data_IF_487815791999
#
_entry.id   IF_487815791999
#
_cell.length_a   1.000
_cell.length_b   1.000
_cell.length_c   1.000
_cell.angle_alpha   90.00
_cell.angle_beta   90.00
_cell.angle_gamma   90.00
#
_symmetry.space_group_name_H-M   'P 1'
#
loop_
_entity.id
_entity.type
_entity.pdbx_description
1 polymer ?
#
# COMPACT_ATOMS: atom_id res chain seq x y z
N UNK A 1 -0.78 -6.32 -14.94
CA UNK A 1 -0.24 -6.12 -13.43
C UNK A 1 0.96 -6.03 -13.38
N UNK A 2 2.22 -5.21 -12.20
CA UNK A 2 3.43 -5.68 -12.34
C UNK A 2 3.59 -6.98 -11.67
N UNK A 3 2.90 -7.89 -11.11
CA UNK A 3 2.71 -9.00 -10.22
C UNK A 3 2.35 -10.30 -11.37
N UNK A 4 1.81 -9.65 -12.63
CA UNK A 4 1.23 -10.36 -12.91
C UNK A 4 0.15 -11.26 -12.40
N UNK A 5 -0.88 -11.28 -11.49
CA UNK A 5 -1.80 -11.26 -10.77
C UNK A 5 -3.03 -11.39 -11.09
N UNK A 6 -3.24 -10.36 -12.15
CA UNK A 6 -4.76 -11.03 -13.15
C UNK A 6 -4.31 -11.98 -13.48
N UNK A 7 -4.74 -13.30 -13.58
CA UNK A 7 -4.04 -14.43 -14.75
C UNK A 7 -5.07 -15.01 -15.52
N UNK A 8 -6.13 -14.13 -15.54
CA UNK A 8 -7.20 -14.16 -16.70
C UNK A 8 -8.39 -13.18 -16.92
N UNK A 9 -8.98 -13.38 -17.72
CA UNK A 9 -10.14 -11.63 -17.30
C UNK A 9 -10.64 -12.52 -15.97
N UNK A 10 -11.40 -11.50 -15.02
CA UNK A 10 -12.19 -11.81 -14.10
C UNK A 10 -11.65 -12.59 -13.08
N UNK A 11 -10.21 -13.01 -13.14
CA UNK A 11 -9.16 -14.07 -12.28
C UNK A 11 -8.15 -13.46 -11.84
N UNK A 12 -8.00 -13.05 -10.09
CA UNK A 12 -6.91 -12.30 -9.28
C UNK A 12 -6.39 -13.88 -8.77
N UNK A 13 -4.91 -13.84 -9.11
CA UNK A 13 -4.05 -14.31 -8.08
C UNK A 13 -3.97 -13.50 -6.30
N UNK A 14 -4.68 -13.42 -5.93
CA UNK A 14 -4.46 -12.32 -4.58
C UNK A 14 -3.21 -12.83 -3.88
N UNK A 15 -2.41 -13.98 -4.19
CA UNK A 15 -1.04 -14.37 -3.62
C UNK A 15 -0.06 -13.39 -4.48
N UNK A 16 -0.28 -13.00 -5.18
CA UNK A 16 0.02 -12.02 -6.16
C UNK A 16 0.58 -10.51 -6.10
N UNK A 17 -0.94 -10.24 -5.33
CA UNK A 17 -1.55 -9.13 -5.28
C UNK A 17 -0.95 -7.95 -4.34
N UNK A 18 -0.18 -6.74 -4.70
CA UNK A 18 0.14 -6.09 -3.95
C UNK A 18 -0.74 -5.56 -2.84
N UNK A 19 -1.36 -5.18 -3.04
CA UNK A 19 -2.93 -4.44 -2.20
C UNK A 19 -2.96 -5.97 -1.07
N UNK A 20 -3.47 -7.25 -1.75
CA UNK A 20 -3.54 -8.10 -0.49
C UNK A 20 -2.17 -8.36 0.46
N UNK A 21 -0.92 -8.31 -0.07
CA UNK A 21 0.51 -8.47 0.47
C UNK A 21 -0.07 -7.31 1.84
N UNK A 22 -0.14 -6.19 1.38
CA UNK A 22 0.16 -4.71 2.45
C UNK A 22 -1.24 -4.77 2.92
N UNK A 23 -2.65 -5.77 2.86
CA UNK A 23 -3.81 -5.23 3.59
C UNK A 23 -3.69 -6.28 4.52
N UNK A 24 -3.82 -7.53 3.53
CA UNK A 24 -4.60 -8.56 4.29
C UNK A 24 -3.32 -9.89 5.09
N UNK A 25 -2.51 -9.64 4.43
CA UNK A 25 -1.72 -10.56 4.84
C UNK A 25 -0.92 -10.77 5.86
N UNK A 26 -1.42 -11.79 7.00
CA UNK A 26 -1.49 -11.72 8.20
C UNK A 26 0.37 -11.71 8.71
N UNK A 27 1.12 -13.03 7.85
CA UNK A 27 2.21 -13.16 8.15
C UNK A 27 3.59 -12.30 8.12
N UNK A 28 4.71 -13.25 7.92
CA UNK A 28 5.61 -12.32 7.57
C UNK A 28 5.61 -12.27 5.81
N UNK A 29 6.35 -11.23 5.15
CA UNK A 29 6.24 -10.90 3.86
C UNK A 29 7.71 -12.28 3.44
N UNK A 30 7.84 -12.97 2.65
CA UNK A 30 8.87 -13.81 2.21
C UNK A 30 9.64 -12.64 1.38
N UNK A 31 11.05 -12.95 0.44
CA UNK A 31 11.98 -12.17 -0.23
C UNK A 31 11.22 -11.75 -1.17
N UNK A 32 11.03 -12.87 -1.97
CA UNK A 32 10.02 -12.48 -3.21
C UNK A 32 9.09 -11.18 -3.24
N UNK A 33 8.10 -11.56 -2.13
CA UNK A 33 6.80 -11.26 -1.79
C UNK A 33 6.78 -9.57 -1.58
N UNK A 34 8.56 -9.35 -0.93
CA UNK A 34 8.74 -7.94 -0.39
C UNK A 34 9.41 -7.16 -1.63
N UNK A 35 10.09 -7.97 -2.43
CA UNK A 35 10.48 -7.32 -3.66
C UNK A 35 9.37 -6.88 -5.22
N UNK A 36 7.92 -7.50 -4.55
CA UNK A 36 6.95 -7.53 -5.26
C UNK A 36 5.98 -6.19 -4.72
N UNK A 37 6.13 -6.06 -3.29
CA UNK A 37 5.69 -4.63 -3.12
C UNK A 37 6.05 -3.29 -3.88
N UNK A 38 7.41 -3.14 -4.07
CA UNK A 38 8.27 -2.41 -5.06
C UNK A 38 7.97 -0.89 -3.83
N UNK A 39 7.42 0.29 -4.07
CA UNK A 39 7.04 1.35 -3.44
C UNK A 39 6.00 1.55 -2.80
N UNK A 40 4.90 0.32 -2.58
CA UNK A 40 3.77 0.84 -2.42
C UNK A 40 3.36 0.20 -0.59
N UNK A 41 3.52 1.17 -0.10
CA UNK A 41 3.06 0.99 1.44
C UNK A 41 1.59 0.42 2.17
N UNK A 42 0.54 0.91 1.46
CA UNK A 42 -0.40 0.19 1.16
C UNK A 42 -1.24 1.09 0.42
N UNK A 43 -2.18 -0.40 0.07
CA UNK A 43 -2.99 -0.78 -1.24
C UNK A 43 -1.74 -0.52 -2.55
N UNK A 44 -2.75 -0.83 -3.38
CA UNK A 44 -2.22 -0.86 -5.40
C UNK A 44 -3.56 -0.52 -5.88
N UNK A 45 -3.29 0.71 -6.63
CA UNK A 45 -3.86 1.26 -7.64
C UNK A 45 -3.83 1.04 -9.01
N UNK A 46 -2.59 0.52 -9.38
CA UNK A 46 -2.03 0.55 -10.52
C UNK A 46 -3.29 0.17 -11.80
N UNK A 47 -3.85 -0.81 -11.92
CA UNK A 47 -5.23 -1.72 -12.43
C UNK A 47 -5.80 -0.73 -12.38
N UNK A 48 -6.33 0.04 -11.40
CA UNK A 48 -7.19 1.15 -11.94
C UNK A 48 -7.00 2.19 -12.47
N UNK A 49 -5.25 2.59 -12.46
CA UNK A 49 -4.41 3.82 -13.20
C UNK A 49 -4.51 3.21 -14.69
N UNK A 50 -4.35 1.91 -15.20
CA UNK A 50 -4.62 1.70 -16.44
C UNK A 50 -5.58 1.32 -16.82
N UNK A 51 -6.50 1.52 -16.24
CA UNK A 51 -7.95 1.28 -16.83
C UNK A 51 -8.25 2.18 -17.60
N UNK A 52 -8.68 2.25 -19.32
CA UNK A 52 -9.61 2.70 -20.08
C UNK A 52 -10.99 3.58 -19.96
N UNK A 53 -11.43 2.68 -18.88
CA UNK A 53 -12.49 3.32 -18.12
C UNK A 53 -12.39 4.13 -16.85
N UNK A 54 -11.26 4.70 -16.62
CA UNK A 54 -11.16 5.37 -15.20
C UNK A 54 -10.22 6.36 -15.92
N UNK A 55 -10.17 7.21 -17.38
CA UNK A 55 -9.74 7.99 -17.40
C UNK A 55 -10.99 9.03 -17.47
N UNK A 56 -12.21 8.57 -17.61
CA UNK A 56 -13.40 9.13 -17.53
C UNK A 56 -13.67 9.67 -15.77
N UNK A 57 -13.06 8.77 -15.07
CA UNK A 57 -13.48 9.49 -13.42
C UNK A 57 -13.33 10.61 -13.36
N UNK A 58 -14.18 11.37 -12.58
CA UNK A 58 -13.82 12.92 -11.73
C UNK A 58 -13.52 12.94 -10.65
N UNK A 59 -12.29 13.71 -9.68
CA UNK A 59 -12.45 14.03 -8.55
C UNK A 59 -13.83 14.17 -8.02
N UNK A 60 -13.97 13.51 -6.61
CA UNK A 60 -14.89 13.74 -5.95
C UNK A 60 -15.05 15.96 -5.32
N UNK A 61 -16.39 15.97 -5.20
CA UNK A 61 -16.17 17.00 -4.68
C UNK A 61 -16.60 17.31 -3.06
N UNK A 62 -16.54 16.00 -2.26
CA UNK A 62 -17.02 15.66 -1.16
C UNK A 62 -15.55 16.14 -0.39
N UNK A 63 -15.53 16.75 0.63
CA UNK A 63 -14.43 17.74 1.45
C UNK A 63 -13.66 16.49 2.64
N UNK A 64 -14.33 15.41 2.73
CA UNK A 64 -14.62 14.57 3.60
C UNK A 64 -13.30 13.31 3.24
N UNK A 65 -13.70 13.31 1.85
CA UNK A 65 -12.52 12.10 1.05
C UNK A 65 -11.83 13.18 0.18
N UNK A 66 -10.92 14.01 0.37
CA UNK A 66 -10.19 14.91 0.10
C UNK A 66 -8.63 13.73 1.03
N UNK A 67 -7.66 13.96 0.55
CA UNK A 67 -6.58 12.99 0.95
C UNK A 67 -6.22 14.45 2.13
N UNK A 68 -5.83 14.02 3.20
CA UNK A 68 -5.61 14.26 4.07
C UNK A 68 -3.97 14.55 4.56
N UNK A 69 -3.80 15.96 4.54
CA UNK A 69 -2.30 16.33 4.37
C UNK A 69 -1.24 15.75 5.51
N UNK A 70 -1.82 15.98 6.73
CA UNK A 70 -0.76 15.05 7.80
C UNK A 70 -0.80 13.13 7.20
N UNK A 71 -1.33 12.66 6.42
CA UNK A 71 -1.28 11.30 6.06
C UNK A 71 -0.21 11.40 4.53
N UNK A 72 -0.46 12.35 4.03
CA UNK A 72 0.41 12.70 2.64
C UNK A 72 2.27 13.31 3.30
N UNK A 73 2.42 13.79 4.28
CA UNK A 73 4.06 13.94 4.59
C UNK A 73 4.42 12.71 5.33
N UNK A 74 4.14 11.92 5.30
CA UNK A 74 4.61 10.44 6.27
C UNK A 74 5.74 9.70 5.47
N UNK A 75 7.07 9.36 6.33
CA UNK A 75 7.96 8.73 5.80
C UNK A 75 7.41 7.11 5.94
N UNK A 76 8.60 6.58 5.16
CA UNK A 76 8.33 5.16 6.14
C UNK A 76 9.49 5.08 7.29
N UNK A 77 9.99 6.02 7.35
CA UNK A 77 10.71 6.33 9.12
C UNK A 77 9.68 6.40 9.71
N UNK A 78 8.90 7.15 9.83
CA UNK A 78 7.94 8.07 10.31
C UNK A 78 7.14 6.91 11.30
N UNK A 79 6.65 6.29 10.14
CA UNK A 79 5.53 4.85 10.34
C UNK A 79 6.48 4.00 11.15
N UNK A 80 7.76 3.58 11.19
CA UNK A 80 8.67 2.80 11.46
C UNK A 80 8.93 2.63 13.30
N UNK A 81 9.17 4.18 13.46
CA UNK A 81 9.33 5.34 14.46
C UNK A 81 7.67 5.21 15.55
N UNK A 82 6.34 5.19 14.81
CA UNK A 82 4.99 5.33 15.29
C UNK A 82 4.60 4.01 16.40
N UNK A 83 4.55 4.97 17.49
CA UNK A 83 3.35 3.92 18.75
C UNK A 83 2.37 3.67 17.65
N UNK A 84 1.83 2.32 18.65
CA UNK A 84 0.47 1.73 18.28
C UNK A 84 -0.93 2.85 18.66
N UNK A 85 -0.45 3.58 19.98
CA UNK A 85 -1.56 4.87 20.21
C UNK A 85 -1.28 5.88 19.32
N UNK A 86 0.03 6.43 18.71
CA UNK A 86 -0.23 7.25 17.27
C UNK A 86 -1.05 6.70 16.49
N UNK A 87 -0.93 5.86 15.78
CA UNK A 87 -0.91 4.97 14.62
C UNK A 87 -2.97 4.91 14.91
N UNK A 88 -3.57 4.18 15.81
CA UNK A 88 -4.57 4.12 15.97
C UNK A 88 -5.32 6.00 16.01
N UNK A 89 -4.54 6.60 16.60
CA UNK A 89 -5.08 8.14 16.76
C UNK A 89 -5.52 8.88 15.10
N UNK A 90 -4.05 8.45 14.75
CA UNK A 90 -4.18 9.22 13.30
C UNK A 90 -4.67 8.14 12.22
N UNK A 91 -5.33 7.30 12.25
CA UNK A 91 -6.17 6.38 11.32
C UNK A 91 -7.28 6.11 11.63
N UNK A 92 -7.65 6.43 12.98
CA UNK A 92 -9.11 5.64 13.56
C UNK A 92 -10.01 5.82 12.68
N UNK A 93 -10.55 6.73 11.62
CA UNK A 93 -11.41 7.29 10.65
C UNK A 93 -11.31 6.61 9.10
N UNK A 94 -9.77 5.81 9.46
CA UNK A 94 -9.75 5.30 7.55
C UNK A 94 -9.08 3.37 7.37
N UNK A 95 -9.35 3.37 6.21
CA UNK A 95 -9.74 1.85 6.50
C UNK A 95 -8.02 1.07 6.40
N UNK A 96 -6.76 2.09 6.51
CA UNK A 96 -5.41 1.99 6.82
C UNK A 96 -5.74 1.43 7.98
N UNK A 97 -6.33 1.70 9.31
CA UNK A 97 -6.83 0.96 10.61
C UNK A 97 -6.60 -0.53 10.41
N UNK A 98 -7.23 -1.21 9.59
CA UNK A 98 -7.42 -2.50 9.13
C UNK A 98 -5.83 -2.80 8.65
N UNK A 99 -5.10 -2.72 8.65
CA UNK A 99 -3.31 -3.41 8.70
C UNK A 99 -2.92 -3.45 9.76
N UNK A 100 -3.59 -2.32 10.44
CA UNK A 100 -2.52 -2.19 11.99
C UNK A 100 -0.99 -1.87 11.97
N UNK A 101 -0.37 -1.35 12.90
CA UNK A 101 0.78 -0.90 13.32
C UNK A 101 1.48 -1.62 12.95
N UNK A 102 1.89 -3.13 12.89
CA UNK A 102 2.63 -4.47 13.18
C UNK A 102 2.84 -4.88 11.44
N UNK A 103 1.95 -4.73 11.16
CA UNK A 103 1.89 -5.17 9.59
C UNK A 103 2.09 -3.81 8.73
N UNK A 104 1.59 -2.63 8.91
CA UNK A 104 2.77 -1.49 8.53
C UNK A 104 3.83 -1.25 8.54
N UNK A 105 4.60 -1.33 9.60
CA UNK A 105 6.17 -1.42 9.86
C UNK A 105 6.54 -2.11 8.99
N UNK A 106 6.02 -3.56 8.90
CA UNK A 106 6.44 -4.36 8.11
C UNK A 106 6.27 -4.08 6.44
N UNK A 107 5.35 -3.57 6.00
CA UNK A 107 5.25 -2.97 4.81
C UNK A 107 6.47 -1.90 4.55
N UNK A 108 6.70 -0.98 5.63
CA UNK A 108 7.59 0.23 5.14
C UNK A 108 9.40 -0.40 5.30
N UNK A 109 9.11 -1.58 6.22
CA UNK A 109 11.23 -1.79 6.05
C UNK A 109 10.67 -2.82 4.97
N UNK A 110 9.33 -3.35 3.73
CA UNK A 110 10.03 -3.87 2.65
C UNK A 110 10.49 -2.62 2.03
N UNK A 111 9.36 -1.76 1.70
CA UNK A 111 9.63 -0.26 1.45
C UNK A 111 11.13 0.58 0.44
N UNK A 112 11.58 0.57 1.96
CA UNK A 112 12.79 1.35 2.35
C UNK A 112 13.47 0.13 1.85
N UNK A 113 13.89 -0.95 1.95
CA UNK A 113 14.41 -2.05 1.51
C UNK A 113 14.56 -2.02 -0.14
N UNK A 114 13.33 -1.48 -0.98
CA UNK A 114 13.27 -1.51 -2.71
C UNK A 114 13.80 -0.35 -3.27
N UNK A 115 13.81 0.55 -2.20
CA UNK A 115 14.07 2.14 -2.49
C UNK A 115 15.89 2.08 -2.56
N UNK A 116 17.00 0.98 -1.52
CA UNK A 116 18.45 0.93 -1.73
C UNK A 116 18.21 0.11 -2.54
N UNK A 117 17.39 -0.73 -3.35
CA UNK A 117 17.54 -1.09 -4.43
C UNK A 117 17.88 -0.91 -5.69
N UNK A 118 16.57 0.26 -5.69
CA UNK A 118 16.84 1.43 -6.78
C UNK A 118 17.30 2.53 -7.06
N UNK A 119 18.56 2.67 -6.28
CA UNK A 119 19.30 3.77 -6.45
C UNK A 119 20.73 3.34 -6.70
N UNK A 120 21.27 1.45 -6.10
CA UNK A 120 21.87 0.66 -6.32
C UNK A 120 22.34 0.01 -7.65
N UNK A 121 21.60 0.46 -8.98
CA UNK A 121 21.19 -0.03 -10.31
C UNK A 121 21.10 0.79 -10.98
#
# INVERSE_FOLDING_TARGET
CPTEDIVAPYQVDARKCISYLNIELKRDLTADEQAMLGAWLFGCDICQQVCPWNRFAKPTAIEELKPRRDVQSLTEADILDMTNSAFKRLFSDSVVLRTGIKRMKRNAEAVKANFKRNVAG
#
